data_IF_635129369294
#
_entry.id   IF_635129369294
#
_cell.length_a   1.000
_cell.length_b   1.000
_cell.length_c   1.000
_cell.angle_alpha   90.00
_cell.angle_beta   90.00
_cell.angle_gamma   90.00
#
_symmetry.space_group_name_H-M   'P 1'
#
loop_
_entity.id
_entity.type
_entity.pdbx_description
1 polymer ?
#
# COMPACT_ATOMS: atom_id res chain seq x y z
N UNK A 1 14.94 18.12 23.47
CA UNK A 1 14.79 19.70 23.00
C UNK A 1 13.85 19.80 22.51
N UNK A 2 12.29 19.97 23.74
CA UNK A 2 11.31 20.32 23.89
C UNK A 2 10.82 21.96 22.84
N UNK A 3 11.53 22.82 22.81
CA UNK A 3 11.53 23.62 22.68
C UNK A 3 12.58 24.82 21.24
N UNK A 4 12.97 23.64 20.52
CA UNK A 4 14.02 24.00 19.21
C UNK A 4 13.32 24.96 18.46
N UNK A 5 13.06 26.10 18.01
CA UNK A 5 12.92 27.08 16.65
C UNK A 5 13.48 26.02 15.44
N UNK A 6 12.67 25.67 14.59
CA UNK A 6 12.94 24.86 13.56
C UNK A 6 13.87 25.67 12.60
N UNK A 7 14.29 26.86 12.60
CA UNK A 7 15.66 27.37 12.06
C UNK A 7 16.97 27.20 12.69
N UNK A 8 16.60 27.58 14.37
CA UNK A 8 17.45 26.66 15.10
C UNK A 8 18.33 25.28 14.47
N UNK A 9 17.17 24.43 14.69
CA UNK A 9 17.30 23.21 14.47
C UNK A 9 18.32 22.80 13.01
N UNK A 10 17.49 23.46 12.10
CA UNK A 10 18.41 23.31 10.62
C UNK A 10 20.07 23.75 10.38
N UNK A 11 20.12 25.27 11.47
CA UNK A 11 21.47 26.08 11.36
C UNK A 11 22.38 24.76 12.39
N UNK A 12 21.85 23.99 13.69
CA UNK A 12 22.74 23.15 13.50
C UNK A 12 23.44 22.23 12.92
N UNK A 13 22.50 21.64 12.23
CA UNK A 13 22.56 20.43 10.88
C UNK A 13 23.13 21.02 10.23
N UNK A 14 23.25 22.37 9.51
CA UNK A 14 24.25 22.89 8.72
C UNK A 14 25.09 22.96 9.46
N UNK A 15 25.78 23.23 10.44
CA UNK A 15 26.83 23.36 10.91
C UNK A 15 28.14 22.27 11.05
N UNK A 16 27.01 21.06 11.40
CA UNK A 16 27.80 19.77 11.80
C UNK A 16 27.57 19.45 10.62
N UNK A 17 27.04 19.68 9.29
CA UNK A 17 27.53 19.54 7.78
C UNK A 17 26.33 17.76 7.59
N UNK A 18 25.45 17.94 8.47
CA UNK A 18 24.53 16.18 8.94
C UNK A 18 23.20 17.09 7.84
N UNK A 19 23.23 17.75 7.28
CA UNK A 19 22.26 18.48 7.01
C UNK A 19 21.77 17.91 5.24
N UNK A 20 23.08 17.37 4.67
CA UNK A 20 22.86 16.38 3.38
C UNK A 20 23.31 15.14 3.60
N UNK A 21 22.36 14.34 2.93
CA UNK A 21 22.80 12.97 2.69
C UNK A 21 23.68 12.53 2.39
N UNK A 22 24.94 11.58 3.49
CA UNK A 22 26.04 10.92 2.60
C UNK A 22 26.42 10.63 0.99
N UNK A 23 27.09 11.40 0.70
CA UNK A 23 27.46 10.73 -1.09
C UNK A 23 27.44 8.87 -0.81
N UNK A 24 27.76 8.02 0.30
CA UNK A 24 27.98 6.92 0.11
C UNK A 24 26.52 6.32 0.03
N UNK A 25 25.55 6.93 0.94
CA UNK A 25 24.47 6.60 1.19
C UNK A 25 23.38 6.80 -0.34
N UNK A 26 23.73 7.27 -1.27
CA UNK A 26 23.36 7.48 -2.66
C UNK A 26 23.65 6.72 -3.30
N UNK A 27 24.92 6.22 -3.21
CA UNK A 27 25.50 4.77 -4.13
C UNK A 27 24.60 3.55 -3.71
N UNK A 28 24.18 3.42 -2.71
CA UNK A 28 23.55 2.38 -1.83
C UNK A 28 21.73 2.65 -2.77
N UNK A 29 21.60 3.95 -3.35
CA UNK A 29 20.08 3.93 -3.48
C UNK A 29 19.49 2.65 -4.26
N UNK A 30 19.21 1.59 -4.37
CA UNK A 30 18.93 0.65 -5.58
C UNK A 30 18.25 1.48 -6.53
N UNK A 31 18.15 1.08 -7.74
CA UNK A 31 17.40 1.08 -8.91
C UNK A 31 16.04 0.83 -8.33
N UNK A 32 14.97 1.41 -8.67
CA UNK A 32 13.48 0.71 -8.77
C UNK A 32 13.68 -0.43 -9.49
N UNK A 33 12.98 -1.84 -9.42
CA UNK A 33 13.57 -2.75 -10.07
C UNK A 33 12.40 -2.95 -10.80
N UNK A 34 12.46 -2.98 -12.29
CA UNK A 34 11.76 -3.29 -13.51
C UNK A 34 10.45 -4.40 -13.38
N UNK A 35 9.28 -4.07 -13.39
CA UNK A 35 8.51 -4.66 -13.32
C UNK A 35 7.78 -4.49 -14.63
N UNK A 36 6.95 -6.00 -15.06
CA UNK A 36 6.14 -6.20 -15.82
C UNK A 36 4.58 -5.65 -15.60
N UNK A 37 3.50 -5.39 -16.44
CA UNK A 37 2.47 -4.57 -15.98
C UNK A 37 1.70 -6.06 -15.12
N UNK A 38 0.74 -5.84 -14.28
CA UNK A 38 0.29 -6.59 -13.77
C UNK A 38 0.57 -6.94 -11.71
N UNK A 39 1.65 -6.32 -11.78
CA UNK A 39 1.83 -6.30 -10.64
C UNK A 39 1.58 -5.19 -10.09
N UNK A 40 -0.06 -5.05 -9.09
CA UNK A 40 -0.47 -4.43 -8.36
C UNK A 40 -0.32 -3.87 -7.07
N UNK A 41 -0.16 -2.72 -6.33
CA UNK A 41 0.01 -2.41 -5.19
C UNK A 41 -1.13 -1.83 -4.65
N UNK A 42 -1.92 -2.64 -3.96
CA UNK A 42 -3.07 -2.16 -3.10
C UNK A 42 -3.17 -1.70 -2.15
N UNK A 43 -3.42 -0.05 -1.64
CA UNK A 43 -3.46 0.32 -0.09
C UNK A 43 -4.98 0.73 0.10
N UNK A 44 -5.17 0.87 1.16
CA UNK A 44 -6.71 1.37 1.46
C UNK A 44 -5.90 2.41 2.55
N UNK A 45 -6.58 3.66 2.47
CA UNK A 45 -6.40 5.24 3.10
C UNK A 45 -7.68 6.07 3.53
N UNK A 46 -7.91 5.97 4.88
CA UNK A 46 -8.67 6.74 5.62
C UNK A 46 -9.19 8.12 4.80
N UNK A 47 -10.25 8.63 4.48
CA UNK A 47 -10.42 9.72 3.94
C UNK A 47 -10.82 10.87 5.37
N UNK A 48 -10.49 11.96 5.45
CA UNK A 48 -10.85 12.77 6.10
C UNK A 48 -12.24 13.32 6.13
N UNK A 49 -12.86 13.06 7.44
CA UNK A 49 -14.27 13.36 8.23
C UNK A 49 -15.26 14.11 7.17
N UNK A 50 -15.63 13.67 5.94
CA UNK A 50 -16.45 14.80 4.95
C UNK A 50 -17.90 14.81 6.05
N UNK A 51 -18.82 15.44 5.62
CA UNK A 51 -19.94 15.83 6.96
C UNK A 51 -20.12 14.79 8.18
N UNK A 52 -18.79 14.33 8.78
CA UNK A 52 -18.97 13.67 10.00
C UNK A 52 -18.98 12.29 9.53
N UNK A 53 -18.68 11.77 8.08
CA UNK A 53 -18.80 10.35 7.31
C UNK A 53 -17.40 9.83 7.38
N UNK A 54 -17.34 8.32 7.34
CA UNK A 54 -16.05 7.95 7.76
C UNK A 54 -16.02 7.21 5.91
N UNK A 55 -15.29 7.60 5.56
CA UNK A 55 -14.63 6.85 4.19
C UNK A 55 -13.65 5.88 4.55
N UNK A 56 -13.21 5.02 3.33
CA UNK A 56 -12.03 4.81 3.03
C UNK A 56 -11.69 4.90 1.34
N UNK A 57 -10.46 5.21 1.06
CA UNK A 57 -10.03 5.00 -0.36
C UNK A 57 -9.76 3.70 -0.08
N UNK A 58 -9.61 3.04 -1.78
CA UNK A 58 -9.31 2.20 -1.90
C UNK A 58 -8.47 2.06 -3.18
N UNK A 59 -7.09 1.78 -3.68
CA UNK A 59 -6.14 1.71 -4.13
C UNK A 59 -5.45 1.01 -4.84
N UNK A 60 -5.27 1.40 -6.53
CA UNK A 60 -4.87 -0.18 -6.74
C UNK A 60 -3.93 1.05 -7.78
N UNK A 61 -2.48 0.74 -7.71
CA UNK A 61 -1.27 0.89 -8.52
C UNK A 61 -0.79 0.24 -8.93
N UNK A 62 -0.31 0.05 -10.57
CA UNK A 62 0.35 -0.71 -11.16
C UNK A 62 1.87 -0.72 -11.23
N UNK A 63 2.80 -1.28 -11.31
CA UNK A 63 4.18 -1.08 -10.70
C UNK A 63 4.66 -0.51 -12.08
N UNK A 64 4.74 -1.51 -12.94
CA UNK A 64 4.88 -0.73 -14.12
C UNK A 64 4.45 0.30 -14.87
N UNK A 65 3.25 0.38 -15.15
CA UNK A 65 2.79 1.39 -15.92
C UNK A 65 2.10 2.62 -15.28
N UNK A 66 2.37 2.46 -13.88
CA UNK A 66 1.68 3.99 -12.91
C UNK A 66 0.26 3.88 -13.10
N UNK A 67 0.02 3.12 -13.60
CA UNK A 67 -1.85 3.86 -13.79
C UNK A 67 -2.18 3.08 -12.62
N UNK A 68 -3.09 3.85 -12.41
CA UNK A 68 -4.43 4.36 -10.90
C UNK A 68 -5.44 3.57 -11.18
N UNK A 69 -6.06 2.96 -10.45
CA UNK A 69 -7.35 2.80 -9.93
C UNK A 69 -8.02 2.68 -8.82
N UNK A 70 -9.14 3.81 -8.56
CA UNK A 70 -9.73 4.06 -7.47
C UNK A 70 -10.79 3.93 -6.93
N UNK A 71 -11.78 3.44 -5.74
CA UNK A 71 -12.74 3.49 -5.60
C UNK A 71 -13.08 4.15 -3.60
N UNK A 72 -14.05 4.65 -3.42
CA UNK A 72 -14.25 4.74 -1.92
C UNK A 72 -15.55 4.30 -1.80
N UNK A 73 -15.21 3.63 -0.61
CA UNK A 73 -15.97 2.87 0.65
C UNK A 73 -16.61 3.52 1.98
N UNK A 74 -17.64 3.32 2.58
CA UNK A 74 -18.22 3.47 3.68
C UNK A 74 -17.12 2.56 4.72
N UNK A 75 -16.68 1.89 4.57
CA UNK A 75 -16.18 0.83 4.98
C UNK A 75 -15.11 0.04 4.49
N UNK A 76 -13.76 -0.30 5.07
CA UNK A 76 -12.76 -1.20 4.66
C UNK A 76 -12.83 -2.73 5.27
N UNK A 77 -13.83 -3.18 4.90
CA UNK A 77 -14.06 -4.77 4.80
C UNK A 77 -13.71 -5.68 3.82
N UNK A 78 -13.88 -7.04 4.27
CA UNK A 78 -13.16 -7.92 2.94
C UNK A 78 -14.16 -8.25 2.10
N UNK A 79 -15.41 -7.66 1.84
CA UNK A 79 -16.38 -7.92 0.88
C UNK A 79 -16.22 -6.97 -0.20
N UNK A 80 -15.37 -5.45 0.41
CA UNK A 80 -15.27 -4.10 -0.72
C UNK A 80 -13.58 -4.61 -1.16
N UNK A 81 -12.82 -5.30 -0.41
CA UNK A 81 -11.90 -5.72 -0.61
C UNK A 81 -11.99 -6.71 -2.31
N UNK A 82 -12.72 -7.87 -1.79
CA UNK A 82 -13.02 -8.64 -3.00
C UNK A 82 -13.70 -7.67 -4.19
N UNK A 83 -14.83 -6.88 -4.29
CA UNK A 83 -14.95 -6.35 -5.00
C UNK A 83 -14.38 -5.38 -5.98
N UNK A 84 -13.24 -4.49 -5.04
CA UNK A 84 -12.21 -3.77 -5.96
C UNK A 84 -11.28 -4.67 -6.47
N UNK A 85 -10.91 -5.68 -5.99
CA UNK A 85 -10.34 -6.30 -6.85
C UNK A 85 -10.60 -6.99 -8.04
N UNK A 86 -11.90 -7.63 -8.35
CA UNK A 86 -12.48 -7.77 -9.22
C UNK A 86 -12.60 -6.56 -10.07
N UNK A 87 -13.25 -5.26 -9.79
CA UNK A 87 -13.05 -4.52 -10.75
C UNK A 87 -11.73 -3.86 -11.25
N UNK A 88 -10.62 -4.07 -10.36
CA UNK A 88 -9.47 -3.91 -11.10
C UNK A 88 -8.77 -4.93 -12.35
N UNK A 89 -9.88 -5.71 -11.99
CA UNK A 89 -9.78 -6.99 -13.00
C UNK A 89 -10.33 -6.56 -14.24
N UNK A 90 -11.62 -5.87 -14.07
CA UNK A 90 -12.18 -5.37 -15.48
C UNK A 90 -11.58 -4.41 -15.63
N UNK A 91 -11.21 -3.19 -15.07
CA UNK A 91 -10.12 -2.34 -15.50
C UNK A 91 -9.01 -2.14 -16.30
N UNK A 92 -8.10 -3.19 -15.75
CA UNK A 92 -6.76 -3.06 -16.45
C UNK A 92 -6.72 -4.03 -17.38
N UNK A 93 -6.18 -3.23 -18.85
CA UNK A 93 -5.89 -4.73 -20.25
C UNK A 93 -4.91 -5.43 -19.92
N UNK A 94 -3.95 -5.73 -18.50
CA UNK A 94 -3.59 -7.31 -18.35
C UNK A 94 -4.28 -7.98 -17.46
N UNK A 95 -3.56 -9.53 -17.21
CA UNK A 95 -3.67 -10.03 -16.11
C UNK A 95 -2.98 -9.52 -14.52
N UNK A 96 -3.47 -9.33 -14.27
CA UNK A 96 -2.87 -9.07 -12.99
C UNK A 96 -2.25 -10.94 -12.24
N UNK A 97 -1.05 -10.47 -11.85
CA UNK A 97 -0.24 -11.60 -11.24
C UNK A 97 0.08 -11.32 -10.13
N UNK A 98 0.55 -10.33 -9.55
CA UNK A 98 1.12 -10.11 -8.00
C UNK A 98 -0.32 -8.93 -7.45
N UNK A 99 -0.23 -9.15 -5.95
CA UNK A 99 -0.68 -7.76 -5.42
C UNK A 99 0.15 -7.88 -4.15
N UNK A 100 0.78 -6.62 -4.24
CA UNK A 100 1.16 -6.63 -2.84
C UNK A 100 0.30 -5.69 -1.53
N UNK A 101 -0.16 -5.96 -1.00
CA UNK A 101 -1.21 -5.42 0.20
C UNK A 101 -0.27 -4.97 1.62
N UNK A 102 -0.67 -4.02 2.47
CA UNK A 102 -0.34 -4.34 3.72
C UNK A 102 -1.14 -5.16 4.43
N UNK A 103 -0.88 -5.83 5.97
CA UNK A 103 -1.44 -7.18 6.38
C UNK A 103 -2.86 -6.62 7.46
N UNK A 104 -3.64 -5.62 6.17
CA UNK A 104 -4.68 -4.94 6.68
C UNK A 104 -5.61 -6.38 7.00
N UNK A 105 -6.60 -6.25 7.84
CA UNK A 105 -8.03 -7.05 8.07
C UNK A 105 -8.92 -7.45 6.67
N UNK A 106 -9.00 -5.97 6.30
CA UNK A 106 -9.52 -6.27 4.99
C UNK A 106 -8.91 -7.22 3.58
N UNK A 107 -7.28 -7.43 3.63
CA UNK A 107 -6.68 -8.50 2.92
C UNK A 107 -6.36 -9.36 3.60
N UNK A 108 -6.48 -9.41 4.76
CA UNK A 108 -5.75 -11.39 5.58
C UNK A 108 -6.51 -11.26 7.08
N UNK A 109 -6.18 -12.55 7.50
CA UNK A 109 -6.86 -12.51 9.14
C UNK A 109 -5.49 -13.07 9.57
N UNK A 110 -4.65 -13.04 9.43
CA UNK A 110 -3.13 -13.04 9.96
C UNK A 110 -2.88 -12.08 11.38
N UNK A 111 -3.39 -11.30 12.00
CA UNK A 111 -3.83 -10.45 13.14
C UNK A 111 -5.03 -11.22 14.14
N UNK A 112 -5.90 -11.94 13.48
CA UNK A 112 -6.96 -12.38 14.33
C UNK A 112 -6.76 -13.99 14.66
N UNK A 113 -5.70 -14.30 13.94
CA UNK A 113 -5.50 -16.06 14.61
C UNK A 113 -4.56 -15.81 15.67
N UNK A 114 -5.33 -16.83 16.61
CA UNK A 114 -4.09 -17.17 17.99
C UNK A 114 -2.34 -17.18 17.37
N UNK A 115 -2.38 -18.15 16.59
CA UNK A 115 -0.76 -17.73 16.33
C UNK A 115 -0.51 -16.74 15.00
N UNK A 116 -0.69 -15.88 15.12
CA UNK A 116 -0.56 -15.15 13.80
C UNK A 116 -0.07 -14.98 12.65
N UNK A 117 -1.04 -16.59 11.92
CA UNK A 117 -0.31 -17.23 10.66
C UNK A 117 -1.49 -16.79 9.86
N UNK A 118 -1.20 -16.51 8.23
CA UNK A 118 -2.69 -16.49 7.83
C UNK A 118 -3.11 -17.92 7.29
N UNK A 119 -4.41 -17.50 7.24
CA UNK A 119 -5.10 -19.14 7.10
C UNK A 119 -5.08 -19.32 5.93
N UNK A 120 -5.49 -18.57 5.02
CA UNK A 120 -5.30 -18.62 3.46
C UNK A 120 -7.18 -18.87 3.60
N UNK A 121 -7.97 -18.71 4.44
CA UNK A 121 -9.26 -18.78 4.59
C UNK A 121 -9.94 -17.38 4.39
N UNK A 122 -9.26 -16.75 3.82
CA UNK A 122 -9.97 -15.18 4.25
C UNK A 122 -10.40 -14.87 2.79
N UNK A 123 -11.14 -14.36 2.60
CA UNK A 123 -12.17 -13.92 1.61
C UNK A 123 -10.76 -13.43 0.01
N UNK A 124 -10.45 -12.49 0.90
CA UNK A 124 -9.33 -12.03 -0.54
C UNK A 124 -8.27 -12.66 -1.14
N UNK A 125 -7.56 -14.15 0.52
CA UNK A 125 -6.99 -15.23 -0.01
C UNK A 125 -7.59 -16.15 -1.46
N UNK A 126 -8.44 -16.28 -0.66
CA UNK A 126 -9.18 -17.02 -2.05
C UNK A 126 -9.77 -16.25 -3.49
N UNK A 127 -10.02 -15.50 -3.18
CA UNK A 127 -10.23 -14.63 -4.58
C UNK A 127 -8.76 -15.12 -5.34
N UNK A 128 -7.78 -14.58 -4.77
CA UNK A 128 -6.70 -14.55 -5.27
C UNK A 128 -5.80 -15.98 -5.63
N UNK A 129 -6.11 -16.83 -4.70
CA UNK A 129 -5.64 -18.29 -5.17
C UNK A 129 -6.61 -19.01 -6.36
N UNK A 130 -8.22 -18.30 -6.49
CA UNK A 130 -8.42 -18.87 -7.47
C UNK A 130 -8.13 -17.90 -8.80
N UNK A 131 -7.91 -16.86 -8.66
CA UNK A 131 -7.52 -16.16 -10.14
C UNK A 131 -6.07 -16.23 -10.47
N UNK A 132 -5.30 -17.12 -9.67
CA UNK A 132 -4.20 -17.41 -10.09
C UNK A 132 -2.80 -15.93 -9.76
N UNK A 133 -3.80 -15.79 -8.54
CA UNK A 133 -2.78 -13.83 -8.22
C UNK A 133 -1.90 -14.39 -6.80
N UNK A 134 -0.82 -14.03 -6.90
CA UNK A 134 0.30 -14.18 -6.01
C UNK A 134 0.43 -12.91 -4.46
N UNK A 135 -0.26 -13.05 -3.51
CA UNK A 135 -0.27 -12.40 -2.83
C UNK A 135 1.13 -12.18 -1.80
N UNK A 136 1.92 -10.91 -1.97
CA UNK A 136 3.28 -10.58 -0.86
C UNK A 136 2.64 -9.70 0.04
#
# INVERSE_FOLDING_TARGET
>A
MPNANRSNVYRTLVCFGINRVPQEKKQQASTFKEYEPGYLHIDVTYLPKLAGKKQYLFVAIDRATRVLYFEIYENKTAINAVEFLNNCKDFYPFTITHILTDNGLEFTDKFVTKDKQVSGKHKFDKLCSRSEIDID
#
